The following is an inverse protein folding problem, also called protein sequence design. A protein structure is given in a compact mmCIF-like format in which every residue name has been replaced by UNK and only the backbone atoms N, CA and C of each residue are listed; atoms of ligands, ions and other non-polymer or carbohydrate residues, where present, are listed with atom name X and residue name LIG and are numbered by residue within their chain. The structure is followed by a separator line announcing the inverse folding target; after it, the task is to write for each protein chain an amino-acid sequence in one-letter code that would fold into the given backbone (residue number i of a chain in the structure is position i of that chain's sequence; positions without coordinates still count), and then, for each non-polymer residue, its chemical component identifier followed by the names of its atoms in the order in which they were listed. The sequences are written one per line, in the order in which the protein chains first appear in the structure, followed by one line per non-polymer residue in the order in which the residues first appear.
data_IF_401424443096
#
_entry.id   IF_401424443096
#
_cell.length_a   1.000
_cell.length_b   1.000
_cell.length_c   1.000
_cell.angle_alpha   90.00
_cell.angle_beta   90.00
_cell.angle_gamma   90.00
#
_symmetry.space_group_name_H-M   'P 1'
#
loop_
_entity.id
_entity.type
_entity.pdbx_description
1 polymer ?
#
# COMPACT_ATOMS: atom_id res chain seq x y z
N UNK A 1 18.10 14.09 -20.13
CA UNK A 1 16.52 15.37 -19.62
C UNK A 1 16.87 15.98 -18.36
N UNK A 2 16.26 17.09 -18.01
CA UNK A 2 16.51 18.00 -16.80
C UNK A 2 15.38 16.58 -15.52
N UNK A 3 16.18 16.36 -14.35
CA UNK A 3 16.08 15.45 -13.56
C UNK A 3 14.55 16.15 -12.73
N UNK A 4 13.80 15.65 -11.63
CA UNK A 4 13.20 16.08 -10.87
C UNK A 4 13.34 17.27 -9.76
N UNK A 5 14.43 17.13 -10.02
CA UNK A 5 14.71 18.60 -9.05
C UNK A 5 15.25 19.63 -9.67
N UNK A 6 16.01 19.94 -10.81
CA UNK A 6 15.92 20.42 -11.65
C UNK A 6 14.80 21.38 -12.28
N UNK A 7 13.61 20.08 -12.49
CA UNK A 7 12.16 21.11 -12.70
C UNK A 7 11.81 21.90 -11.77
N UNK A 8 11.99 21.80 -10.52
CA UNK A 8 11.62 21.98 -9.29
C UNK A 8 12.19 23.55 -9.09
N UNK A 9 13.61 23.39 -9.00
CA UNK A 9 14.19 24.73 -8.60
C UNK A 9 14.27 25.83 -9.62
N UNK A 10 14.27 25.30 -10.82
CA UNK A 10 14.29 26.06 -12.14
C UNK A 10 12.90 26.82 -12.15
N UNK A 11 11.43 26.04 -11.73
CA UNK A 11 10.52 26.83 -11.50
C UNK A 11 9.69 26.45 -13.05
N UNK A 12 10.32 25.43 -13.55
CA UNK A 12 9.88 25.04 -14.74
C UNK A 12 8.22 23.96 -14.22
N UNK A 13 7.89 23.37 -13.32
CA UNK A 13 6.93 22.69 -12.08
C UNK A 13 6.88 23.69 -11.28
N UNK A 14 5.67 23.95 -10.76
CA UNK A 14 5.26 24.20 -9.39
C UNK A 14 5.17 23.47 -8.14
N UNK A 15 5.25 21.85 -8.66
CA UNK A 15 5.09 20.55 -8.05
C UNK A 15 5.00 19.76 -8.17
N UNK A 16 5.79 18.29 -7.50
CA UNK A 16 6.11 17.12 -7.99
C UNK A 16 5.11 16.13 -7.38
N UNK A 17 4.51 14.89 -7.76
CA UNK A 17 4.13 13.91 -7.22
C UNK A 17 5.03 12.63 -7.75
N UNK A 18 5.76 12.03 -6.97
CA UNK A 18 6.65 11.15 -6.74
C UNK A 18 6.79 10.44 -6.07
N UNK A 19 7.25 9.10 -6.47
CA UNK A 19 7.51 7.93 -5.30
C UNK A 19 8.79 8.47 -4.37
N UNK A 20 9.69 8.07 -5.04
CA UNK A 20 10.85 8.84 -4.41
C UNK A 20 11.20 9.90 -4.15
N UNK A 21 12.15 10.46 -2.95
CA UNK A 21 12.69 12.17 -2.75
C UNK A 21 13.34 12.61 -3.67
N UNK A 22 12.92 13.83 -4.29
CA UNK A 22 14.14 14.62 -4.77
C UNK A 22 14.86 14.90 -4.34
N UNK A 23 15.93 14.68 -4.80
CA UNK A 23 17.68 15.41 -3.97
C UNK A 23 17.46 16.47 -4.01
N UNK A 24 16.95 17.67 -4.53
CA UNK A 24 17.05 18.65 -4.17
C UNK A 24 16.54 19.13 -2.66
N UNK A 25 15.21 18.23 -2.35
CA UNK A 25 14.38 18.24 -1.11
C UNK A 25 15.54 17.36 0.20
N UNK A 26 15.90 16.67 -0.30
CA UNK A 26 16.85 15.55 0.75
C UNK A 26 18.12 16.24 1.20
N UNK A 27 18.84 17.51 0.12
CA UNK A 27 19.87 18.17 0.22
C UNK A 27 19.47 19.61 1.29
N UNK A 28 18.15 19.68 1.32
CA UNK A 28 17.89 20.96 2.40
C UNK A 28 17.91 22.64 1.32
N UNK A 29 17.01 21.97 0.03
CA UNK A 29 17.24 23.11 -0.87
C UNK A 29 16.20 24.15 -0.44
N UNK A 30 16.24 25.21 0.03
CA UNK A 30 15.33 26.21 1.20
C UNK A 30 13.97 26.61 0.13
N UNK A 31 14.24 26.66 -1.19
CA UNK A 31 12.54 26.58 -2.24
C UNK A 31 11.63 25.48 -2.13
N UNK A 32 12.46 24.08 -1.53
CA UNK A 32 11.62 22.81 -2.18
C UNK A 32 11.31 22.10 -0.97
N UNK A 33 10.08 22.14 -0.83
CA UNK A 33 9.25 21.41 0.73
C UNK A 33 8.18 20.65 0.20
N UNK A 34 7.40 19.81 1.57
CA UNK A 34 6.37 18.81 1.11
C UNK A 34 5.08 19.67 1.25
N UNK A 35 4.19 19.55 0.43
CA UNK A 35 3.12 20.28 0.14
C UNK A 35 2.16 20.30 1.76
N UNK A 36 2.27 19.49 1.77
CA UNK A 36 1.42 18.74 3.28
C UNK A 36 2.78 18.87 4.46
N UNK A 37 2.86 20.08 5.40
CA UNK A 37 4.37 20.02 6.08
C UNK A 37 3.73 18.90 7.58
N UNK A 38 2.21 18.97 7.83
CA UNK A 38 2.01 17.64 8.72
C UNK A 38 1.95 16.46 7.78
N UNK A 39 2.55 15.63 6.69
CA UNK A 39 1.82 14.63 5.78
C UNK A 39 1.95 13.28 7.06
N UNK A 40 2.18 13.20 7.83
CA UNK A 40 1.58 12.01 8.75
C UNK A 40 0.05 12.54 9.53
N UNK A 41 -0.25 13.54 10.16
CA UNK A 41 -1.36 14.08 10.19
C UNK A 41 -1.90 13.85 8.81
N UNK A 42 -2.28 14.18 7.99
CA UNK A 42 -2.95 14.16 7.12
C UNK A 42 -3.04 13.15 6.40
N UNK A 43 -2.19 12.25 6.64
CA UNK A 43 -2.28 10.49 5.30
C UNK A 43 -3.15 9.82 6.88
N UNK A 44 -2.86 10.02 7.95
CA UNK A 44 -3.62 9.63 9.20
C UNK A 44 -5.34 10.06 8.88
N UNK A 45 -5.46 11.61 8.86
CA UNK A 45 -6.99 11.93 8.07
C UNK A 45 -7.46 11.67 7.40
N UNK A 46 -6.87 11.06 5.91
CA UNK A 46 -7.15 10.78 5.27
C UNK A 46 -8.01 8.90 5.03
N UNK A 47 -6.98 8.70 5.64
CA UNK A 47 -7.35 6.67 6.43
C UNK A 47 -8.70 6.92 7.46
N UNK A 48 -8.79 7.70 8.14
CA UNK A 48 -9.51 7.79 8.80
C UNK A 48 -11.18 8.39 8.50
N UNK A 49 -11.18 9.14 7.77
CA UNK A 49 -12.22 9.91 6.43
C UNK A 49 -12.62 8.40 5.71
N UNK A 50 -12.06 8.31 4.90
CA UNK A 50 -12.19 6.81 3.48
C UNK A 50 -11.89 5.21 4.28
N UNK A 51 -11.17 5.10 5.29
CA UNK A 51 -10.76 3.54 4.97
C UNK A 51 -9.90 2.92 4.12
N UNK A 52 -9.21 3.99 2.79
CA UNK A 52 -8.22 3.25 1.99
C UNK A 52 -7.05 3.58 2.82
N UNK A 53 -6.61 2.44 2.52
CA UNK A 53 -4.82 2.41 2.22
C UNK A 53 -4.19 2.11 1.12
N UNK A 54 -3.49 2.63 0.17
CA UNK A 54 -3.33 1.96 -1.23
C UNK A 54 -2.72 1.11 -1.27
N UNK A 55 -2.97 0.23 -2.44
CA UNK A 55 -2.66 -1.15 -2.90
C UNK A 55 -1.49 -0.97 -3.69
N UNK A 56 0.09 -1.29 -3.50
CA UNK A 56 1.06 -1.28 -4.12
C UNK A 56 1.16 -2.31 -4.87
N UNK A 57 0.98 -3.73 -4.63
CA UNK A 57 1.33 -5.09 -4.99
C UNK A 57 -0.02 -5.88 -5.49
N UNK A 58 0.31 -6.45 -5.70
CA UNK A 58 -1.03 -7.97 -6.42
C UNK A 58 -0.24 -9.20 -6.68
N UNK A 59 -0.49 -10.27 -6.38
CA UNK A 59 0.27 -11.49 -6.99
C UNK A 59 -0.52 -12.12 -8.15
N UNK A 60 -0.21 -12.68 -9.51
CA UNK A 60 -0.44 -12.88 -10.42
C UNK A 60 0.20 -14.22 -10.62
N UNK A 61 -0.86 -15.45 -11.07
CA UNK A 61 -0.69 -16.84 -11.32
C UNK A 61 -1.11 -16.72 -12.59
N UNK A 62 -0.20 -17.76 -13.42
CA UNK A 62 -0.94 -17.72 -14.73
C UNK A 62 -1.84 -18.65 -14.91
N UNK A 63 -3.11 -18.41 -16.04
CA UNK A 63 -4.12 -19.59 -15.98
C UNK A 63 -3.91 -20.50 -15.92
N UNK A 64 -2.71 -21.00 -16.91
CA UNK A 64 -2.04 -22.82 -17.23
C UNK A 64 -1.97 -23.29 -16.01
N UNK A 65 -0.74 -22.61 -14.96
CA UNK A 65 -0.43 -23.15 -14.15
C UNK A 65 -1.39 -22.98 -13.06
N UNK A 66 -2.89 -22.20 -12.92
CA UNK A 66 -3.70 -22.68 -12.64
C UNK A 66 -5.15 -23.81 -12.53
N UNK A 67 -4.82 -23.85 -14.05
CA UNK A 67 -5.57 -25.44 -14.24
C UNK A 67 -5.04 -26.27 -13.74
N UNK A 68 -3.89 -26.21 -14.07
CA UNK A 68 -3.02 -27.78 -13.71
C UNK A 68 -3.16 -27.56 -11.82
N UNK A 69 -2.93 -26.80 -11.68
CA UNK A 69 -2.39 -26.63 -10.28
C UNK A 69 -3.89 -25.92 -9.26
N UNK A 70 -5.09 -26.16 -9.21
CA UNK A 70 -5.93 -25.28 -8.75
C UNK A 70 -5.58 -24.91 -7.43
N UNK A 71 -4.96 -25.76 -6.66
CA UNK A 71 -5.00 -25.92 -5.05
C UNK A 71 -3.84 -24.75 -4.85
N UNK A 72 -3.35 -24.10 -5.76
CA UNK A 72 -1.99 -23.32 -5.93
C UNK A 72 -2.41 -21.81 -5.22
N UNK A 73 -3.12 -21.91 -5.64
CA UNK A 73 -3.95 -20.15 -5.27
C UNK A 73 -4.29 -19.55 -3.72
N UNK A 74 -4.86 -21.12 -3.06
CA UNK A 74 -5.01 -20.79 -1.75
C UNK A 74 -3.43 -21.21 -0.88
N UNK A 75 -2.62 -22.14 -1.87
CA UNK A 75 -1.34 -22.26 -1.18
C UNK A 75 -1.04 -20.67 -1.10
N UNK A 76 -0.61 -20.28 -1.98
CA UNK A 76 0.01 -19.03 -2.18
C UNK A 76 -0.42 -17.61 -1.13
N UNK A 77 -1.73 -17.67 -1.43
CA UNK A 77 -2.67 -16.81 -0.42
C UNK A 77 -1.75 -17.15 1.33
N UNK A 78 -2.21 -18.53 1.54
CA UNK A 78 -1.89 -18.96 3.13
C UNK A 78 -0.04 -18.96 3.47
N UNK A 79 0.74 -19.26 2.34
CA UNK A 79 2.05 -18.40 2.87
C UNK A 79 2.70 -17.44 2.63
N UNK A 80 1.32 -16.61 1.90
CA UNK A 80 2.02 -15.21 2.55
C UNK A 80 1.34 -14.46 3.50
N UNK A 81 0.12 -14.71 4.42
CA UNK A 81 -0.82 -14.46 5.35
C UNK A 81 0.44 -15.42 6.40
N UNK A 82 1.14 -16.04 6.54
CA UNK A 82 2.09 -16.46 7.30
C UNK A 82 3.16 -15.68 7.63
N UNK A 83 3.80 -15.39 6.49
CA UNK A 83 5.07 -14.42 6.51
C UNK A 83 4.64 -13.07 7.06
N UNK A 84 3.35 -12.68 6.65
CA UNK A 84 2.80 -11.40 7.00
C UNK A 84 2.61 -11.28 8.91
N UNK A 85 2.27 -12.54 9.15
CA UNK A 85 1.97 -12.69 10.97
C UNK A 85 3.22 -13.11 11.50
N UNK A 86 4.15 -13.37 11.12
CA UNK A 86 5.48 -13.54 11.35
C UNK A 86 5.84 -12.15 11.97
N UNK A 87 6.21 -11.17 10.43
CA UNK A 87 6.86 -9.85 10.50
C UNK A 87 5.64 -9.04 11.49
N UNK A 88 4.12 -9.35 11.59
CA UNK A 88 3.86 -8.66 12.43
C UNK A 88 3.93 -9.31 14.13
N UNK A 89 4.28 -10.70 14.42
CA UNK A 89 5.04 -10.44 15.69
C UNK A 89 6.19 -10.32 15.97
N UNK A 90 7.08 -10.32 14.94
CA UNK A 90 8.08 -9.53 15.39
C UNK A 90 8.02 -8.24 15.45
N UNK A 91 7.51 -7.50 14.92
CA UNK A 91 7.44 -6.16 14.66
C UNK A 91 6.80 -6.11 16.14
N UNK A 92 5.95 -6.89 17.00
CA UNK A 92 5.52 -6.46 18.27
C UNK A 92 6.16 -6.76 19.52
N UNK A 93 6.97 -7.84 19.37
CA UNK A 93 8.05 -8.76 20.22
C UNK A 93 9.66 -8.55 20.34
N UNK A 94 10.02 -7.90 19.15
CA UNK A 94 11.50 -8.20 18.84
C UNK A 94 12.01 -6.79 18.12
N UNK A 95 11.10 -5.97 17.29
CA UNK A 95 11.62 -4.91 16.59
C UNK A 95 12.08 -3.59 17.52
N UNK A 96 11.65 -3.61 18.90
CA UNK A 96 12.68 -2.31 19.51
C UNK A 96 14.14 -2.35 19.92
N UNK A 97 14.74 -3.58 19.77
CA UNK A 97 15.74 -3.63 20.04
C UNK A 97 16.75 -4.10 18.56
N UNK A 98 16.06 -4.44 17.41
CA UNK A 98 16.80 -4.15 16.41
C UNK A 98 16.48 -2.83 15.14
N UNK A 99 15.76 -2.45 15.63
CA UNK A 99 15.54 -0.75 15.33
C UNK A 99 15.69 0.51 16.26
N UNK A 100 17.15 1.05 16.15
CA UNK A 100 17.39 1.82 16.83
C UNK A 100 16.79 3.17 17.38
N UNK A 101 15.70 3.11 16.54
CA UNK A 101 14.38 4.55 16.82
C UNK A 101 13.99 4.50 18.00
N UNK A 102 14.07 5.66 18.49
CA UNK A 102 13.26 5.87 20.04
C UNK A 102 11.97 5.42 19.99
N UNK A 103 11.00 5.57 19.07
CA UNK A 103 10.06 5.94 19.16
C UNK A 103 9.08 4.68 18.47
N UNK A 104 9.73 3.77 18.24
CA UNK A 104 9.06 2.64 17.21
C UNK A 104 7.62 1.47 18.00
N UNK A 105 7.95 1.79 19.71
CA UNK A 105 6.63 0.98 20.03
C UNK A 105 5.53 1.90 20.29
N UNK A 106 5.25 3.27 20.29
CA UNK A 106 4.48 4.49 19.86
C UNK A 106 3.68 4.48 18.71
N UNK A 107 5.15 4.35 17.71
CA UNK A 107 4.95 4.07 16.02
C UNK A 107 3.48 2.85 16.01
N UNK A 108 4.13 1.89 16.66
CA UNK A 108 3.47 0.31 16.23
C UNK A 108 1.76 0.23 16.60
N UNK A 109 1.66 1.17 18.25
CA UNK A 109 0.23 1.28 18.57
C UNK A 109 -0.31 2.46 18.06
N UNK A 110 -0.16 3.57 18.11
CA UNK A 110 -0.71 4.31 16.89
C UNK A 110 -1.32 4.08 15.94
N UNK A 111 -0.61 2.98 15.02
CA UNK A 111 -0.56 2.46 13.53
C UNK A 111 -2.21 1.47 14.04
N UNK A 112 -1.95 0.45 15.22
CA UNK A 112 -2.88 -0.07 15.72
C UNK A 112 -4.28 0.26 15.98
N UNK A 113 -3.75 1.45 16.75
CA UNK A 113 -5.12 2.56 17.12
C UNK A 113 -5.73 2.89 15.91
N UNK A 114 -5.77 3.04 14.88
CA UNK A 114 -5.68 3.57 14.13
C UNK A 114 -6.45 2.53 12.59
N UNK A 115 -6.10 1.91 12.43
CA UNK A 115 -5.78 0.88 11.12
C UNK A 115 -6.29 -0.25 11.64
N UNK A 116 -6.33 -1.20 13.07
CA UNK A 116 -6.54 -2.26 13.64
C UNK A 116 -5.17 -2.72 13.52
N UNK A 117 -5.21 -4.38 13.96
CA UNK A 117 -4.55 -5.07 13.97
C UNK A 117 -4.09 -5.77 13.01
N UNK A 118 -4.95 -5.75 11.62
CA UNK A 118 -4.41 -6.22 10.11
C UNK A 118 -4.26 -5.05 9.28
N UNK A 119 -3.30 -3.77 9.50
CA UNK A 119 -3.77 -3.03 8.84
C UNK A 119 -2.80 -2.90 7.31
N UNK A 120 -2.38 -4.40 6.73
CA UNK A 120 -1.61 -4.22 5.86
C UNK A 120 -2.84 -6.10 5.36
N UNK A 121 -3.92 -6.27 5.48
CA UNK A 121 -5.06 -6.89 4.81
C UNK A 121 -4.93 -7.64 3.51
N UNK A 122 -4.77 -8.82 3.72
CA UNK A 122 -5.09 -9.95 2.43
C UNK A 122 -6.65 -10.28 2.12
N UNK A 123 -6.66 -10.33 0.77
CA UNK A 123 -7.74 -10.91 0.49
C UNK A 123 -9.06 -9.86 -0.21
N UNK A 124 -10.13 -10.15 -0.38
CA UNK A 124 -11.08 -9.23 -1.30
C UNK A 124 -12.15 -8.42 -0.64
N UNK A 125 -12.64 -8.66 0.42
CA UNK A 125 -13.34 -8.48 1.59
C UNK A 125 -12.87 -7.31 2.24
N UNK A 126 -11.40 -7.43 2.55
CA UNK A 126 -10.86 -6.06 3.43
C UNK A 126 -10.68 -4.95 2.64
N UNK A 127 -10.25 -5.47 1.13
CA UNK A 127 -9.33 -4.50 0.22
C UNK A 127 -11.01 -3.64 -0.49
N UNK A 128 -12.15 -4.24 -0.64
CA UNK A 128 -12.46 -3.82 -1.67
C UNK A 128 -12.99 -2.46 -1.76
N UNK A 129 -12.61 -1.78 -0.82
CA UNK A 129 -13.07 -0.37 -1.21
C UNK A 129 -11.87 0.06 -1.94
N UNK A 130 -11.03 -0.33 -1.48
CA UNK A 130 -9.56 0.15 -2.07
C UNK A 130 -9.63 -0.07 -3.38
N UNK A 131 -9.93 -1.68 -4.12
CA UNK A 131 -10.11 -2.04 -5.27
C UNK A 131 -11.17 -1.36 -6.10
N UNK A 132 -12.36 -1.22 -5.38
CA UNK A 132 -13.47 -0.37 -6.30
C UNK A 132 -12.62 1.23 -6.68
N UNK A 133 -12.00 1.83 -5.69
CA UNK A 133 -11.48 3.16 -5.89
C UNK A 133 -10.47 2.87 -7.33
N UNK A 134 -9.72 2.11 -7.06
CA UNK A 134 -8.24 1.85 -7.93
C UNK A 134 -8.99 1.72 -9.28
N UNK A 135 -10.44 1.20 -9.57
CA UNK A 135 -10.75 0.77 -11.02
C UNK A 135 -11.53 2.03 -11.29
N UNK A 136 -12.20 2.31 -10.33
CA UNK A 136 -12.57 3.37 -10.40
C UNK A 136 -11.35 4.65 -11.64
N UNK A 137 -10.29 5.13 -10.42
CA UNK A 137 -9.53 6.07 -10.80
C UNK A 137 -8.57 5.54 -12.27
N UNK A 138 -8.46 4.47 -12.46
CA UNK A 138 -7.96 4.11 -13.67
C UNK A 138 -8.50 4.13 -14.79
N UNK A 139 -9.91 3.82 -14.89
CA UNK A 139 -10.83 4.59 -16.07
C UNK A 139 -10.53 5.79 -16.39
N UNK A 140 -10.95 6.52 -14.78
CA UNK A 140 -10.81 8.22 -15.36
C UNK A 140 -9.95 8.77 -15.54
N UNK A 141 -8.59 8.50 -15.05
CA UNK A 141 -7.50 8.46 -15.82
C UNK A 141 -6.94 7.69 -17.16
N UNK A 142 -7.54 7.31 -17.64
CA UNK A 142 -7.47 6.49 -19.08
C UNK A 142 -6.42 5.70 -18.68
N UNK A 143 -5.92 5.01 -17.88
CA UNK A 143 -5.49 3.85 -17.79
C UNK A 143 -6.04 2.59 -18.13
N UNK A 144 -7.24 2.71 -18.26
CA UNK A 144 -7.92 1.63 -18.30
C UNK A 144 -9.21 2.11 -19.32
N UNK A 145 -9.62 1.23 -20.58
CA UNK A 145 -10.48 1.64 -21.67
C UNK A 145 -12.01 1.41 -20.87
N UNK A 146 -12.46 1.05 -20.11
CA UNK A 146 -13.35 0.40 -18.97
C UNK A 146 -13.16 0.67 -17.79
N UNK A 147 -14.24 0.44 -16.82
CA UNK A 147 -14.43 0.53 -15.19
C UNK A 147 -14.19 -1.25 -15.00
N UNK A 148 -13.55 -1.67 -14.43
CA UNK A 148 -13.35 -3.30 -14.33
C UNK A 148 -13.84 -3.51 -12.88
N UNK A 149 -14.23 -4.87 -12.97
CA UNK A 149 -15.04 -5.38 -11.65
C UNK A 149 -13.84 -5.76 -10.86
N UNK A 150 -13.79 -6.32 -9.46
CA UNK A 150 -13.23 -7.17 -8.85
C UNK A 150 -13.40 -8.70 -9.18
N UNK A 151 -14.58 -9.24 -9.94
CA UNK A 151 -15.13 -10.66 -10.50
C UNK A 151 -14.17 -10.68 -11.95
N UNK A 152 -13.94 -9.73 -12.65
CA UNK A 152 -13.19 -9.60 -13.76
C UNK A 152 -12.12 -10.05 -13.64
N UNK A 153 -11.44 -9.18 -12.54
CA UNK A 153 -9.84 -9.52 -12.47
C UNK A 153 -9.31 -10.43 -11.18
N UNK A 154 -10.11 -11.09 -10.63
CA UNK A 154 -9.58 -11.70 -9.68
C UNK A 154 -10.47 -13.46 -9.87
N UNK A 155 -9.89 -14.45 -9.92
CA UNK A 155 -10.31 -15.41 -9.96
C UNK A 155 -10.98 -15.75 -9.32
N UNK A 156 -12.56 -16.96 -9.70
CA UNK A 156 -13.59 -16.74 -8.58
C UNK A 156 -13.15 -17.43 -7.33
N UNK A 157 -12.28 -18.46 -7.18
CA UNK A 157 -12.07 -19.37 -6.33
C UNK A 157 -11.11 -18.41 -5.10
N UNK A 158 -10.96 -17.01 -5.16
CA UNK A 158 -10.21 -16.03 -4.35
C UNK A 158 -10.70 -15.36 -3.75
N UNK A 159 -12.33 -15.09 -4.35
CA UNK A 159 -13.27 -14.07 -3.70
C UNK A 159 -13.52 -13.76 -2.63
N UNK A 160 -13.26 -15.47 -2.09
CA UNK A 160 -13.82 -16.04 -0.53
C UNK A 160 -12.32 -16.23 0.46
N UNK A 161 -11.23 -15.91 -0.22
CA UNK A 161 -9.79 -16.02 0.78
C UNK A 161 -9.87 -14.89 1.93
N UNK A 162 -10.29 -15.62 3.01
CA UNK A 162 -10.11 -15.20 4.53
C UNK A 162 -8.47 -15.18 5.15
N UNK A 163 -7.84 -14.59 5.40
CA UNK A 163 -7.13 -14.73 6.24
C UNK A 163 -7.19 -15.71 7.49
N UNK A 164 -6.26 -16.74 7.99
CA UNK A 164 -6.84 -16.98 9.09
C UNK A 164 -6.15 -16.37 10.18
N UNK A 165 -7.00 -15.27 10.93
CA UNK A 165 -6.70 -14.39 11.86
C UNK A 165 -6.10 -15.71 12.95
N UNK A 166 -5.30 -14.90 13.86
CA UNK A 166 -5.49 -15.67 15.49
C UNK A 166 -6.76 -15.09 16.07
#
# INVERSE_FOLDING_TARGET
GVDESELLVSGEVDALFHAAEPKAYSEGNPIVGRLFPDYRRTERAYYAKTGIFPIMHAVAVRDDVINEHPWLLGAVFRAYSRAKQATYDYLKNDAWFKVSLPWLGQEFEETRELMGDNYWSYGIAPNRKALEALFQYSQEQGLASRRLTIEELFHPSTLEFAELVP
#
